data_IF_150213734812
#
_entry.id   IF_150213734812
#
_cell.length_a   1.000
_cell.length_b   1.000
_cell.length_c   1.000
_cell.angle_alpha   90.00
_cell.angle_beta   90.00
_cell.angle_gamma   90.00
#
_symmetry.space_group_name_H-M   'P 1'
#
loop_
_entity.id
_entity.type
_entity.pdbx_description
1 polymer ?
#
# COMPACT_ATOMS: atom_id res chain seq x y z
N UNK A 1 56.21 -56.10 -67.05
CA UNK A 1 55.53 -54.69 -67.67
C UNK A 1 54.42 -54.26 -66.98
N UNK A 2 53.46 -53.34 -66.60
CA UNK A 2 52.65 -52.77 -66.35
C UNK A 2 51.57 -53.12 -65.34
N UNK A 3 51.10 -51.82 -64.38
CA UNK A 3 49.91 -51.48 -64.10
C UNK A 3 49.54 -52.45 -63.19
N UNK A 4 49.76 -52.19 -61.75
CA UNK A 4 48.80 -50.30 -60.86
C UNK A 4 47.21 -50.78 -61.26
N UNK A 5 46.88 -51.54 -60.07
CA UNK A 5 45.36 -50.46 -59.45
C UNK A 5 45.01 -50.54 -58.36
N UNK A 6 44.87 -49.15 -57.21
CA UNK A 6 44.61 -49.07 -56.43
C UNK A 6 43.47 -49.56 -55.95
N UNK A 7 43.14 -50.23 -54.53
CA UNK A 7 42.14 -49.90 -53.63
C UNK A 7 42.31 -49.14 -52.57
N UNK A 8 40.44 -48.33 -52.18
CA UNK A 8 40.63 -47.40 -51.15
C UNK A 8 40.93 -47.46 -49.67
N UNK A 9 40.53 -46.47 -48.94
CA UNK A 9 41.26 -46.72 -47.67
C UNK A 9 40.31 -47.14 -46.47
N UNK A 10 40.69 -47.67 -45.10
CA UNK A 10 39.94 -48.13 -44.15
C UNK A 10 39.92 -47.07 -42.91
N UNK A 11 38.71 -46.42 -42.82
CA UNK A 11 38.44 -45.22 -41.87
C UNK A 11 38.98 -45.71 -40.67
N UNK A 12 39.89 -44.65 -39.78
CA UNK A 12 39.77 -44.82 -38.27
C UNK A 12 39.09 -44.09 -37.96
N UNK A 13 37.93 -44.30 -37.10
CA UNK A 13 37.31 -43.73 -36.12
C UNK A 13 38.26 -42.41 -35.29
N UNK A 14 37.41 -41.73 -35.26
CA UNK A 14 38.02 -40.40 -33.83
C UNK A 14 36.86 -40.32 -32.84
N UNK A 15 37.06 -40.67 -31.37
CA UNK A 15 36.09 -40.47 -31.01
C UNK A 15 35.55 -39.45 -30.37
N UNK A 16 34.26 -38.97 -30.36
CA UNK A 16 33.63 -37.55 -30.24
C UNK A 16 33.81 -37.10 -28.75
N UNK A 17 34.77 -36.38 -28.29
CA UNK A 17 34.51 -35.82 -27.36
C UNK A 17 33.11 -34.96 -26.84
N UNK A 18 32.05 -35.90 -25.93
CA UNK A 18 30.44 -35.27 -25.91
C UNK A 18 31.20 -34.14 -24.78
N UNK A 19 30.91 -32.58 -25.54
CA UNK A 19 31.24 -31.42 -24.12
C UNK A 19 29.77 -31.53 -23.78
N UNK A 20 29.51 -32.03 -22.06
CA UNK A 20 28.80 -32.01 -21.21
C UNK A 20 28.40 -30.54 -21.12
N UNK A 21 27.36 -29.43 -20.77
CA UNK A 21 27.61 -28.35 -20.94
C UNK A 21 27.50 -27.34 -19.14
N UNK A 22 28.45 -26.97 -19.09
CA UNK A 22 28.45 -26.07 -18.15
C UNK A 22 28.04 -24.66 -17.81
N UNK A 23 26.47 -24.99 -17.94
CA UNK A 23 25.18 -23.69 -17.79
C UNK A 23 25.48 -23.55 -16.78
N UNK A 24 26.12 -22.46 -15.79
CA UNK A 24 26.00 -21.78 -14.61
C UNK A 24 24.60 -21.18 -14.80
N UNK A 25 23.65 -21.85 -13.64
CA UNK A 25 22.13 -20.89 -13.45
C UNK A 25 22.53 -19.96 -12.45
N UNK A 26 23.23 -18.59 -12.87
CA UNK A 26 22.30 -17.49 -12.13
C UNK A 26 21.36 -17.18 -11.77
N UNK A 27 21.28 -17.93 -10.46
CA UNK A 27 20.07 -17.57 -9.84
C UNK A 27 20.36 -16.46 -9.15
N UNK A 28 19.72 -14.76 -9.64
CA UNK A 28 19.72 -13.70 -9.45
C UNK A 28 18.31 -13.83 -7.91
N UNK A 29 19.29 -13.51 -6.97
CA UNK A 29 18.85 -13.19 -5.83
C UNK A 29 17.89 -11.40 -5.51
N UNK A 30 17.04 -11.67 -6.85
CA UNK A 30 16.01 -10.33 -6.40
C UNK A 30 15.72 -9.96 -4.70
N UNK A 31 15.85 -9.57 -4.53
CA UNK A 31 15.30 -9.12 -3.20
C UNK A 31 14.17 -8.36 -3.35
N UNK A 32 12.80 -8.50 -2.65
CA UNK A 32 11.89 -7.52 -2.42
C UNK A 32 12.56 -6.17 -1.70
N UNK A 33 12.59 -5.15 -2.87
CA UNK A 33 12.81 -3.60 -2.21
C UNK A 33 11.43 -3.40 -1.73
N UNK A 34 11.47 -3.42 -0.02
CA UNK A 34 10.10 -2.92 0.32
C UNK A 34 9.97 -1.62 0.21
N UNK A 35 8.45 -1.46 -0.29
CA UNK A 35 7.70 -0.62 -0.91
C UNK A 35 7.66 0.49 0.25
N UNK A 36 7.67 1.71 0.41
CA UNK A 36 7.54 2.80 1.27
C UNK A 36 6.29 3.28 1.40
N UNK A 37 6.08 3.67 2.30
CA UNK A 37 4.47 3.84 3.07
C UNK A 37 4.08 5.06 1.59
N UNK A 38 2.73 5.23 1.29
CA UNK A 38 2.90 5.44 0.71
C UNK A 38 1.33 7.20 0.76
N UNK A 39 1.22 8.29 1.26
CA UNK A 39 0.64 9.35 1.65
C UNK A 39 0.03 10.18 0.43
N UNK A 40 -1.41 9.83 0.50
CA UNK A 40 -2.21 10.59 -1.32
C UNK A 40 -3.29 11.34 -0.58
N UNK A 41 -3.93 12.41 -1.10
CA UNK A 41 -5.01 13.39 -1.09
C UNK A 41 -5.92 12.53 -1.80
N UNK A 42 -7.02 12.34 -1.43
CA UNK A 42 -8.38 11.70 -1.95
C UNK A 42 -9.80 12.83 -1.86
N UNK A 43 -11.05 12.55 -2.53
CA UNK A 43 -11.79 13.38 -2.25
C UNK A 43 -13.24 11.79 -2.32
N UNK A 44 -14.52 12.53 -1.52
CA UNK A 44 -15.93 11.93 -1.33
C UNK A 44 -16.31 13.09 -2.07
N UNK A 45 -17.46 12.64 -2.83
CA UNK A 45 -18.62 13.34 -3.32
C UNK A 45 -19.75 13.46 -2.06
N UNK A 46 -20.25 14.62 -1.63
CA UNK A 46 -21.12 14.77 -0.91
C UNK A 46 -21.94 15.99 -0.14
N UNK A 47 -23.17 15.70 -0.10
CA UNK A 47 -23.93 17.14 0.44
C UNK A 47 -24.00 17.05 1.92
N UNK A 48 -23.52 16.24 2.60
CA UNK A 48 -23.51 16.45 3.70
C UNK A 48 -21.91 17.35 4.75
N UNK A 49 -21.05 17.85 3.46
CA UNK A 49 -20.47 18.71 4.34
C UNK A 49 -19.89 20.03 3.15
N UNK A 50 -19.44 21.01 3.54
CA UNK A 50 -19.18 21.92 2.34
C UNK A 50 -18.28 21.33 1.24
N UNK A 51 -18.68 21.78 0.09
CA UNK A 51 -17.77 21.07 -0.86
C UNK A 51 -17.34 19.79 -1.11
N UNK A 52 -15.81 19.64 -1.97
CA UNK A 52 -15.47 18.43 -1.54
C UNK A 52 -14.92 17.48 -0.53
N UNK A 53 -15.34 16.57 -0.11
CA UNK A 53 -15.10 16.20 1.25
C UNK A 53 -13.56 15.53 0.99
N UNK A 54 -12.45 16.06 1.09
CA UNK A 54 -11.34 15.41 0.85
C UNK A 54 -10.81 14.66 2.24
N UNK A 55 -9.66 14.48 2.10
CA UNK A 55 -8.86 13.33 2.76
C UNK A 55 -7.97 12.84 2.65
N UNK A 56 -6.55 12.69 3.81
CA UNK A 56 -5.79 12.20 3.34
C UNK A 56 -5.53 10.48 4.01
N UNK A 57 -4.90 10.05 3.23
CA UNK A 57 -5.01 8.43 3.51
C UNK A 57 -3.56 8.06 3.19
N UNK A 58 -2.63 7.31 4.29
CA UNK A 58 -1.54 6.67 4.25
C UNK A 58 -1.66 5.14 4.43
N UNK A 59 -0.66 4.51 3.52
CA UNK A 59 -0.92 2.96 3.02
C UNK A 59 0.82 2.90 3.83
N UNK A 60 0.51 1.67 4.75
CA UNK A 60 1.76 1.36 5.07
C UNK A 60 2.56 0.43 4.19
N UNK A 61 4.06 0.56 4.23
CA UNK A 61 5.03 0.09 3.53
C UNK A 61 4.11 -1.34 3.36
N UNK A 62 4.73 -1.89 2.57
CA UNK A 62 4.55 -2.99 1.05
C UNK A 62 2.81 -3.25 1.34
N UNK A 63 1.93 -2.67 1.22
CA UNK A 63 0.19 -2.32 1.31
C UNK A 63 -0.04 -3.04 -0.05
N UNK A 64 -0.65 -3.89 -0.20
CA UNK A 64 -1.60 -4.56 -1.25
C UNK A 64 -2.91 -5.16 -1.07
N UNK A 65 -3.66 -4.55 -1.61
CA UNK A 65 -4.96 -5.50 -1.88
C UNK A 65 -5.59 -6.94 -1.74
N UNK A 66 -4.65 -7.60 -2.19
CA UNK A 66 -4.72 -9.40 -2.07
C UNK A 66 -4.03 -9.88 -1.06
N UNK A 67 -3.65 -9.10 0.32
CA UNK A 67 -3.37 -9.65 1.67
C UNK A 67 -4.62 -10.04 1.83
N UNK A 68 -4.03 -11.88 2.68
CA UNK A 68 -5.15 -12.40 2.97
C UNK A 68 -5.82 -11.72 4.32
N UNK A 69 -5.42 -11.01 5.16
CA UNK A 69 -6.40 -10.29 5.99
C UNK A 69 -6.14 -8.62 5.80
N UNK A 70 -7.38 -7.96 6.07
CA UNK A 70 -7.77 -6.76 5.79
C UNK A 70 -6.73 -5.75 6.77
N UNK A 71 -5.85 -4.58 6.27
CA UNK A 71 -5.56 -3.60 7.34
C UNK A 71 -6.46 -3.27 7.94
N UNK A 72 -6.26 -3.06 9.59
CA UNK A 72 -6.46 -1.95 10.92
C UNK A 72 -6.94 -0.87 10.33
N UNK A 73 -7.69 -0.22 10.24
CA UNK A 73 -8.12 1.00 9.87
C UNK A 73 -7.67 2.22 11.09
N UNK A 74 -7.58 3.09 11.50
CA UNK A 74 -7.24 4.43 11.79
C UNK A 74 -7.75 5.46 11.18
N UNK A 75 -9.20 5.79 12.07
CA UNK A 75 -9.84 7.07 11.24
C UNK A 75 -9.02 8.66 12.13
N UNK A 76 -8.05 8.91 12.12
CA UNK A 76 -7.58 9.84 12.62
C UNK A 76 -8.09 11.40 12.42
N UNK A 77 -8.62 12.18 13.84
CA UNK A 77 -9.57 13.39 13.37
C UNK A 77 -8.63 14.90 14.21
N UNK A 78 -8.37 15.60 12.93
CA UNK A 78 -7.67 16.91 13.65
C UNK A 78 -8.45 17.94 14.95
N UNK A 79 -7.09 18.46 15.37
CA UNK A 79 -7.74 19.37 16.10
C UNK A 79 -8.01 20.90 15.60
N UNK A 80 -8.26 21.96 16.64
CA UNK A 80 -8.48 23.01 15.32
C UNK A 80 -7.94 23.90 14.06
N UNK A 81 -7.02 22.78 13.48
CA UNK A 81 -6.78 23.32 12.04
C UNK A 81 -7.58 22.82 11.36
N UNK A 82 -7.43 23.20 9.52
CA UNK A 82 -7.59 22.89 8.74
C UNK A 82 -7.63 21.10 8.58
N UNK A 83 -6.72 20.04 9.05
CA UNK A 83 -6.16 19.57 8.88
C UNK A 83 -5.30 19.30 7.58
N UNK A 84 -5.12 19.96 7.02
CA UNK A 84 -4.05 20.15 6.16
C UNK A 84 -2.63 19.59 6.40
N UNK A 85 -2.29 18.56 5.44
CA UNK A 85 -0.49 18.09 4.86
C UNK A 85 -0.40 17.46 7.46
N UNK A 86 -1.19 17.64 8.09
CA UNK A 86 -1.23 17.44 9.30
C UNK A 86 -0.41 15.54 9.75
N UNK A 87 -1.43 14.89 8.40
CA UNK A 87 -1.52 13.45 8.79
C UNK A 87 0.55 13.56 8.04
N UNK A 88 0.90 14.43 7.58
CA UNK A 88 2.52 14.20 6.72
C UNK A 88 3.50 14.69 7.67
N UNK A 89 2.78 16.10 8.52
CA UNK A 89 3.77 16.53 9.34
C UNK A 89 3.83 15.91 10.88
N UNK A 90 2.68 15.21 10.95
CA UNK A 90 2.74 15.41 13.25
C UNK A 90 2.71 13.66 12.81
N UNK A 91 2.18 12.41 12.09
CA UNK A 91 1.91 11.12 12.21
C UNK A 91 2.60 10.33 11.08
N UNK A 92 2.98 10.82 9.92
CA UNK A 92 3.62 9.55 9.19
C UNK A 92 5.04 9.37 9.70
N UNK A 93 5.80 10.19 10.02
CA UNK A 93 7.08 9.71 10.49
C UNK A 93 7.20 8.83 11.78
N UNK A 94 6.50 9.60 12.87
CA UNK A 94 5.99 8.27 13.81
C UNK A 94 5.63 7.53 13.41
N UNK A 95 4.55 7.20 12.66
CA UNK A 95 3.59 5.57 11.92
C UNK A 95 5.19 4.78 11.62
N UNK A 96 5.78 5.32 10.62
CA UNK A 96 7.31 4.66 9.99
C UNK A 96 8.03 4.01 10.51
N UNK A 97 8.27 4.82 11.70
CA UNK A 97 9.35 4.05 13.01
C UNK A 97 8.49 3.47 13.60
N UNK A 98 7.27 3.30 13.67
CA UNK A 98 6.60 2.23 14.73
C UNK A 98 6.56 0.85 14.12
N UNK A 99 6.19 1.07 12.50
CA UNK A 99 6.52 0.25 11.55
C UNK A 99 7.23 -0.70 11.55
N UNK A 100 8.77 0.44 11.26
CA UNK A 100 9.85 -0.14 11.27
C UNK A 100 10.24 -1.15 12.31
N UNK A 101 10.20 -0.24 13.51
CA UNK A 101 10.19 -1.16 14.99
C UNK A 101 9.75 -2.27 14.99
N UNK A 102 8.23 -2.80 14.27
CA UNK A 102 7.40 -3.90 15.03
C UNK A 102 6.37 -3.42 16.00
N UNK A 103 6.60 -2.32 16.53
CA UNK A 103 5.83 -1.59 17.38
C UNK A 103 4.27 -1.86 17.76
N UNK A 104 3.83 -1.58 16.14
CA UNK A 104 2.81 -1.94 15.73
C UNK A 104 2.55 -2.41 14.42
N UNK A 105 1.82 -2.52 13.90
CA UNK A 105 1.46 -3.60 13.02
C UNK A 105 0.86 -2.52 11.80
N UNK A 106 1.55 -3.17 10.19
CA UNK A 106 0.80 -2.29 9.30
C UNK A 106 -0.76 -1.80 9.35
N UNK A 107 -0.66 -0.39 9.52
CA UNK A 107 -2.25 0.20 9.69
C UNK A 107 -2.11 1.30 8.61
N UNK A 108 -3.33 0.94 7.94
CA UNK A 108 -4.34 2.10 6.70
C UNK A 108 -4.35 3.48 7.98
N UNK A 109 -4.00 4.47 7.57
CA UNK A 109 -4.43 5.84 8.36
C UNK A 109 -5.49 6.75 7.51
N UNK A 110 -6.44 7.04 7.58
CA UNK A 110 -7.64 7.76 7.08
C UNK A 110 -7.81 9.12 7.68
N UNK A 111 -7.39 10.09 6.92
CA UNK A 111 -7.64 11.14 8.48
C UNK A 111 -8.09 12.72 7.18
N UNK A 112 -9.72 13.03 7.45
CA UNK A 112 -10.34 13.76 6.63
C UNK A 112 -9.45 15.41 6.95
N UNK A 113 -9.97 15.94 5.81
CA UNK A 113 -9.80 17.31 6.16
C UNK A 113 -10.72 18.13 5.63
N UNK A 114 -10.87 19.51 6.47
CA UNK A 114 -11.43 20.19 7.08
C UNK A 114 -11.64 21.55 6.98
N UNK A 115 -12.57 22.20 7.52
CA UNK A 115 -11.79 23.58 8.54
C UNK A 115 -12.07 23.88 9.56
N UNK A 116 -11.85 24.47 10.53
CA UNK A 116 -12.32 24.41 11.94
C UNK A 116 -13.78 23.54 12.17
N UNK A 117 -13.19 22.13 12.97
CA UNK A 117 -14.47 21.29 12.96
C UNK A 117 -14.59 20.61 14.38
N UNK A 118 -15.67 20.76 14.77
CA UNK A 118 -15.80 19.27 16.31
C UNK A 118 -15.81 18.10 15.68
N UNK A 119 -15.85 17.64 14.45
CA UNK A 119 -16.33 16.31 13.98
C UNK A 119 -18.08 16.18 14.78
N UNK A 120 -18.74 16.75 14.64
CA UNK A 120 -19.91 16.67 15.34
C UNK A 120 -21.02 17.26 13.83
N UNK A 121 -22.14 16.69 14.46
CA UNK A 121 -23.29 17.61 12.91
C UNK A 121 -23.95 18.93 13.39
N UNK A 122 -23.68 19.84 12.54
CA UNK A 122 -23.75 21.12 12.96
C UNK A 122 -25.63 21.43 13.10
N UNK A 123 -26.07 21.96 14.04
CA UNK A 123 -27.55 22.54 13.67
C UNK A 123 -27.34 22.97 11.99
N UNK A 124 -28.22 23.28 11.12
CA UNK A 124 -28.31 23.87 10.55
C UNK A 124 -28.64 22.95 8.86
N UNK A 125 -27.78 22.16 9.22
CA UNK A 125 -27.11 21.08 8.06
C UNK A 125 -25.92 21.47 7.22
N UNK A 126 -25.52 20.30 6.19
CA UNK A 126 -24.56 20.96 5.53
C UNK A 126 -22.86 21.20 6.26
N UNK A 127 -22.90 20.27 7.71
CA UNK A 127 -21.58 20.37 8.03
C UNK A 127 -22.10 19.10 8.82
N UNK A 128 -22.36 18.22 8.91
CA UNK A 128 -22.81 16.63 9.19
C UNK A 128 -21.74 16.23 9.08
N UNK A 129 -20.59 16.54 9.97
CA UNK A 129 -19.59 15.83 9.77
C UNK A 129 -19.46 14.44 10.28
N UNK A 130 -19.94 14.62 11.57
CA UNK A 130 -19.91 13.09 12.42
C UNK A 130 -21.09 11.73 11.45
N UNK A 131 -22.14 12.61 10.48
CA UNK A 131 -23.03 11.84 9.87
C UNK A 131 -21.82 11.27 8.35
N UNK A 132 -21.52 12.14 7.60
CA UNK A 132 -20.23 11.67 6.43
C UNK A 132 -19.22 11.18 7.06
N UNK A 133 -18.91 10.62 8.02
CA UNK A 133 -17.45 9.96 8.78
C UNK A 133 -18.09 8.48 8.62
N UNK A 134 -19.31 8.58 9.59
CA UNK A 134 -19.48 7.05 10.07
C UNK A 134 -20.62 6.46 8.93
N UNK A 135 -21.24 7.04 7.80
CA UNK A 135 -21.84 6.68 6.62
C UNK A 135 -20.93 6.89 5.55
N UNK A 136 -20.51 7.64 4.80
CA UNK A 136 -19.93 7.41 3.20
C UNK A 136 -18.29 7.54 3.21
N UNK A 137 -17.44 8.20 4.15
CA UNK A 137 -16.51 8.08 3.96
C UNK A 137 -15.79 7.04 4.79
N UNK A 138 -16.02 5.69 5.73
CA UNK A 138 -15.87 4.56 6.49
C UNK A 138 -16.39 3.75 4.76
N UNK A 139 -17.86 3.66 4.42
CA UNK A 139 -18.18 3.08 3.65
C UNK A 139 -17.37 3.34 1.99
N UNK A 140 -16.93 4.48 1.81
CA UNK A 140 -16.18 4.50 0.90
C UNK A 140 -14.94 4.45 0.86
N UNK A 141 -13.87 4.08 1.74
CA UNK A 141 -12.29 3.99 1.93
C UNK A 141 -12.51 1.91 2.37
N UNK A 142 -13.79 1.70 2.77
CA UNK A 142 -13.81 -0.04 2.85
C UNK A 142 -13.91 -0.45 0.95
N UNK A 143 -14.63 -0.19 0.80
CA UNK A 143 -15.06 -0.24 -0.83
C UNK A 143 -13.46 0.40 -1.98
N UNK A 144 -13.09 1.30 -1.34
CA UNK A 144 -11.47 1.38 -2.25
C UNK A 144 -10.36 0.61 -1.66
N UNK A 145 -10.41 0.42 -0.82
CA UNK A 145 -9.11 -0.09 -0.01
C UNK A 145 -9.07 -1.58 1.13
N UNK A 146 -8.30 -2.26 0.99
CA UNK A 146 -8.43 -3.60 1.33
C UNK A 146 -8.19 -3.48 3.12
N UNK A 147 -9.20 -2.96 3.72
CA UNK A 147 -9.36 -2.46 5.04
C UNK A 147 -10.27 -3.27 5.81
N UNK A 148 -10.45 -3.46 7.28
CA UNK A 148 -11.16 -3.62 8.45
C UNK A 148 -12.37 -3.16 8.06
N UNK A 149 -13.54 -4.51 8.07
CA UNK A 149 -14.63 -4.17 7.72
C UNK A 149 -15.83 -3.94 9.17
N UNK A 150 -15.50 -4.34 10.14
CA UNK A 150 -15.99 -4.14 11.43
C UNK A 150 -15.43 -3.16 12.27
N UNK A 151 -16.04 -2.88 13.76
CA UNK A 151 -15.48 -2.54 14.97
C UNK A 151 -14.56 -2.77 15.44
N UNK A 152 -14.11 -4.24 15.54
CA UNK A 152 -12.75 -4.77 16.38
C UNK A 152 -11.37 -4.67 15.84
N UNK A 153 -11.65 -4.12 13.94
CA UNK A 153 -9.87 -3.27 13.78
C UNK A 153 -10.21 -2.04 13.45
N UNK A 154 -11.12 -1.30 13.47
CA UNK A 154 -11.46 0.03 13.49
C UNK A 154 -10.93 0.86 15.00
N UNK A 155 -10.44 1.81 14.47
CA UNK A 155 -9.58 2.53 15.65
C UNK A 155 -9.77 3.60 15.16
N UNK A 156 -10.48 5.01 15.73
CA UNK A 156 -10.70 6.39 16.02
C UNK A 156 -9.78 6.81 17.03
N UNK A 157 -8.95 7.87 16.73
CA UNK A 157 -8.29 8.53 17.79
C UNK A 157 -8.10 10.09 17.19
N UNK A 158 -8.20 11.21 17.54
CA UNK A 158 -7.87 12.45 17.22
C UNK A 158 -7.39 13.76 18.26
N UNK A 159 -6.85 14.99 17.80
CA UNK A 159 -5.96 15.63 18.42
C UNK A 159 -6.84 16.48 18.99
N UNK A 160 -7.08 17.28 20.34
CA UNK A 160 -7.73 18.44 20.66
C UNK A 160 -8.99 18.60 20.63
N UNK A 161 -9.51 19.55 19.40
CA UNK A 161 -10.96 19.31 19.21
C UNK A 161 -11.62 17.66 18.48
N UNK A 162 -10.53 17.04 18.00
CA UNK A 162 -10.65 15.73 17.78
C UNK A 162 -10.90 14.66 18.34
N UNK A 163 -10.41 14.70 19.79
CA UNK A 163 -10.42 13.85 20.80
C UNK A 163 -11.05 13.65 21.85
#
# INVERSE_FOLDING_TARGET
MSRNQRGAPAMRCVPRVTAFGWLAALLAWVGSLAQASVLSNQSVATELVPGEARFDILLPPDYTAEREEPYPLLLWLHGGSSGEHQLERRLRAPLERAWEKGTIEPIVVVAPITGNSYWIDWKGGGNDWETFLLTELLAHVRATYHVEQGRAGTVIGGASAGG
#
